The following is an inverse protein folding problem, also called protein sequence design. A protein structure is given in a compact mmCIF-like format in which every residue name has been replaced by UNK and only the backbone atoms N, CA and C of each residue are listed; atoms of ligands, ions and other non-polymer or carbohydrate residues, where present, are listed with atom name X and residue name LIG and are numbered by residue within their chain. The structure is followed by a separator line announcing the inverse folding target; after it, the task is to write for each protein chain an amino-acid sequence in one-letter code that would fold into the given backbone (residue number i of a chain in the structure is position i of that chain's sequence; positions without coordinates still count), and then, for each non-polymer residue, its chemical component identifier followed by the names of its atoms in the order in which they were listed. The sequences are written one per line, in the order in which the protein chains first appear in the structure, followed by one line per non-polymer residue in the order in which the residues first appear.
data_IF_775135557381
#
_entry.id   IF_775135557381
#
_cell.length_a   1.000
_cell.length_b   1.000
_cell.length_c   1.000
_cell.angle_alpha   90.00
_cell.angle_beta   90.00
_cell.angle_gamma   90.00
#
_symmetry.space_group_name_H-M   'P 1'
#
loop_
_entity.id
_entity.type
_entity.pdbx_description
1 polymer ?
#
# COMPACT_ATOMS: atom_id res chain seq x y z
N UNK A 1 7.27 11.14 -5.48
CA UNK A 1 7.55 9.49 -5.98
C UNK A 1 6.36 8.46 -5.57
N UNK A 2 5.60 7.86 -6.28
CA UNK A 2 4.33 7.02 -6.38
C UNK A 2 4.87 5.78 -6.88
N UNK A 3 4.32 4.38 -5.83
CA UNK A 3 4.86 3.10 -6.47
C UNK A 3 3.54 2.46 -6.69
N UNK A 4 3.16 1.85 -7.29
CA UNK A 4 2.13 0.81 -7.57
C UNK A 4 1.80 -0.21 -6.86
N UNK A 5 0.78 -0.74 -6.53
CA UNK A 5 0.47 -2.40 -5.93
C UNK A 5 0.22 -2.97 -7.63
N UNK A 6 0.37 -4.34 -7.47
CA UNK A 6 0.01 -5.59 -7.79
C UNK A 6 -0.39 -6.99 -7.36
N UNK A 7 -0.17 -7.80 -7.92
CA UNK A 7 -0.11 -9.32 -7.83
C UNK A 7 1.36 -9.72 -7.71
N UNK A 8 1.72 -11.06 -8.01
CA UNK A 8 3.08 -11.55 -7.98
C UNK A 8 4.48 -10.66 -8.79
N UNK A 9 4.12 -10.28 -9.37
CA UNK A 9 5.41 -9.16 -10.34
C UNK A 9 5.73 -8.26 -9.33
N UNK A 10 4.55 -7.69 -8.72
CA UNK A 10 4.68 -6.45 -7.61
C UNK A 10 5.83 -6.87 -6.81
N UNK A 11 5.26 -8.10 -6.23
CA UNK A 11 5.97 -9.00 -4.87
C UNK A 11 7.60 -9.09 -5.72
N UNK A 12 7.35 -9.26 -6.97
CA UNK A 12 9.06 -10.26 -7.09
C UNK A 12 9.89 -8.31 -7.22
N UNK A 13 9.59 -7.04 -7.23
CA UNK A 13 9.86 -5.79 -7.39
C UNK A 13 10.82 -6.25 -5.62
N UNK A 14 9.82 -6.76 -4.60
CA UNK A 14 10.47 -6.55 -3.70
C UNK A 14 12.14 -7.32 -3.23
N UNK A 15 12.27 -8.09 -4.21
CA UNK A 15 13.77 -8.61 -4.45
C UNK A 15 14.86 -8.25 -5.17
N UNK A 16 14.15 -7.79 -6.31
CA UNK A 16 14.99 -6.89 -7.26
C UNK A 16 15.91 -5.32 -6.75
N UNK A 17 16.93 -5.71 -6.35
CA UNK A 17 18.23 -4.89 -6.18
C UNK A 17 18.41 -3.92 -6.99
N UNK A 18 18.30 -3.47 -8.03
CA UNK A 18 18.53 -2.35 -9.18
C UNK A 18 16.96 -1.49 -9.20
N UNK A 19 15.69 -1.93 -8.72
CA UNK A 19 14.70 -1.33 -8.30
C UNK A 19 14.98 -0.91 -6.91
N UNK A 20 14.90 -1.54 -5.86
CA UNK A 20 15.22 -1.32 -4.68
C UNK A 20 16.19 0.09 -4.00
N UNK A 21 17.16 0.05 -4.86
CA UNK A 21 18.33 1.07 -4.93
C UNK A 21 18.19 2.31 -5.82
N UNK A 22 17.43 2.12 -6.69
CA UNK A 22 16.42 3.51 -7.66
C UNK A 22 15.53 4.06 -6.83
N UNK A 23 14.44 3.56 -5.83
CA UNK A 23 13.96 3.66 -5.39
C UNK A 23 14.19 4.42 -4.26
N UNK A 24 15.29 3.99 -3.38
CA UNK A 24 16.36 4.95 -2.27
C UNK A 24 17.15 6.06 -2.67
N UNK A 25 17.52 5.99 -4.05
CA UNK A 25 18.00 7.44 -4.73
C UNK A 25 16.88 8.19 -5.13
N UNK A 26 15.75 8.37 -5.30
CA UNK A 26 14.87 8.86 -5.55
C UNK A 26 14.17 9.32 -4.22
N UNK A 27 14.13 8.87 -3.53
CA UNK A 27 13.87 8.53 -2.68
C UNK A 27 14.22 10.20 -1.62
N UNK A 28 15.66 10.38 -1.63
CA UNK A 28 16.18 11.22 -1.12
C UNK A 28 16.04 12.46 -1.30
N UNK A 29 15.14 13.04 -2.76
CA UNK A 29 14.98 14.35 -3.13
C UNK A 29 13.19 14.62 -3.24
N UNK A 30 12.44 13.09 -2.69
CA UNK A 30 10.96 13.50 -2.89
C UNK A 30 10.37 14.46 -1.29
N UNK A 31 9.92 15.25 -1.87
CA UNK A 31 8.68 15.84 -0.82
C UNK A 31 7.62 14.73 -0.31
N UNK A 32 7.37 14.14 -1.23
CA UNK A 32 6.28 12.66 -0.82
C UNK A 32 7.12 11.20 -1.19
N UNK A 33 7.15 10.47 -0.87
CA UNK A 33 7.37 8.60 -1.71
C UNK A 33 6.11 8.42 -0.77
N UNK A 34 5.04 7.87 -1.94
CA UNK A 34 4.07 6.94 -1.94
C UNK A 34 4.00 5.72 -2.36
N UNK A 35 2.85 5.15 -1.75
CA UNK A 35 2.52 3.98 -1.90
C UNK A 35 0.89 3.18 -2.33
N UNK A 36 0.52 2.61 -3.10
CA UNK A 36 -0.98 2.22 -3.19
C UNK A 36 -0.78 0.48 -3.13
N UNK A 37 -1.46 0.17 -2.45
CA UNK A 37 -2.13 -1.43 -2.09
C UNK A 37 -0.78 -1.68 -1.78
N UNK A 38 -0.14 -3.34 -2.23
CA UNK A 38 0.80 -3.84 -2.21
C UNK A 38 2.20 -3.12 -2.80
N UNK A 39 2.18 -1.73 -3.24
CA UNK A 39 3.40 -0.92 -3.64
C UNK A 39 3.98 -0.67 -2.09
N UNK A 40 3.60 -0.74 -1.02
CA UNK A 40 3.94 -0.37 0.35
C UNK A 40 5.07 -1.77 0.95
N UNK A 41 5.04 -2.85 0.09
CA UNK A 41 6.00 -3.93 0.34
C UNK A 41 7.30 -3.58 -0.33
N UNK A 42 7.04 -2.72 -1.38
CA UNK A 42 7.93 -2.69 -1.98
C UNK A 42 9.10 -1.26 -1.22
N UNK A 43 8.22 -0.33 -1.04
CA UNK A 43 8.73 0.85 -0.08
C UNK A 43 9.53 -0.22 1.06
N UNK A 44 8.90 -1.22 1.95
CA UNK A 44 9.28 -1.51 3.12
C UNK A 44 10.30 -2.56 2.12
N UNK A 45 10.73 -2.94 1.74
CA UNK A 45 11.85 -4.15 0.98
C UNK A 45 12.89 -3.14 0.68
N UNK A 46 12.93 -1.59 0.33
CA UNK A 46 13.72 -0.63 0.43
C UNK A 46 14.21 -0.48 1.24
N UNK A 47 13.75 -0.90 2.93
CA UNK A 47 13.69 -0.25 4.07
C UNK A 47 13.76 0.66 4.25
N UNK A 48 12.22 1.74 3.74
CA UNK A 48 11.83 2.97 3.75
C UNK A 48 10.74 3.15 4.87
N UNK A 49 10.30 2.21 5.33
CA UNK A 49 8.95 1.91 6.05
C UNK A 49 9.35 1.18 7.20
N UNK A 50 11.00 1.06 7.44
CA UNK A 50 10.84 0.87 9.19
C UNK A 50 11.10 1.45 10.13
N UNK A 51 10.54 1.17 11.18
CA UNK A 51 9.69 1.94 12.14
C UNK A 51 8.27 3.04 12.27
N UNK A 52 8.09 2.99 11.26
CA UNK A 52 7.12 4.00 10.35
C UNK A 52 5.56 3.57 10.65
N UNK A 53 4.55 4.05 10.86
CA UNK A 53 3.40 4.16 10.40
C UNK A 53 3.18 3.70 9.14
N UNK A 54 2.14 2.30 8.59
CA UNK A 54 2.26 2.25 7.58
C UNK A 54 0.73 1.49 7.10
N UNK A 55 0.14 1.39 6.10
CA UNK A 55 -1.28 0.36 5.73
C UNK A 55 -0.62 -0.12 4.13
N UNK A 56 -1.60 -1.10 4.00
CA UNK A 56 -1.48 -1.47 2.87
C UNK A 56 -2.32 -2.60 2.09
N UNK A 57 -2.66 -3.17 1.03
CA UNK A 57 -3.82 -4.01 0.55
C UNK A 57 -4.13 -4.69 1.55
N UNK A 58 -5.00 -5.47 2.07
CA UNK A 58 -5.88 -5.75 3.31
C UNK A 58 -5.20 -7.45 2.94
N UNK A 59 -4.73 -7.96 2.21
CA UNK A 59 -4.32 -9.02 2.46
C UNK A 59 -3.00 -9.24 3.73
N UNK A 60 -2.77 -9.92 4.05
CA UNK A 60 -1.46 -10.13 4.97
C UNK A 60 -0.85 -8.90 5.44
N UNK A 61 -1.62 -7.70 5.45
CA UNK A 61 -0.84 -6.28 5.56
C UNK A 61 -0.27 -6.35 6.67
N UNK A 62 -0.38 -6.19 7.74
CA UNK A 62 0.07 -6.40 8.87
C UNK A 62 1.65 -7.56 9.35
N UNK A 63 1.12 -9.07 8.64
CA UNK A 63 2.47 -9.52 8.36
C UNK A 63 3.67 -9.29 7.59
N UNK A 64 3.30 -8.86 6.48
CA UNK A 64 4.05 -8.43 5.19
C UNK A 64 5.11 -7.29 5.70
N UNK A 65 4.30 -5.65 6.22
CA UNK A 65 4.65 -4.71 6.69
C UNK A 65 5.31 -4.85 8.14
N UNK A 66 5.20 -5.60 9.07
CA UNK A 66 5.97 -6.58 10.28
C UNK A 66 6.85 -6.89 10.07
N UNK A 67 7.19 -7.93 8.99
CA UNK A 67 8.42 -8.50 7.85
C UNK A 67 9.54 -7.39 7.58
N UNK A 68 8.73 -6.23 7.18
CA UNK A 68 9.89 -5.39 6.82
C UNK A 68 10.27 -4.03 7.74
N UNK A 69 9.57 -4.38 8.71
CA UNK A 69 9.76 -3.36 10.29
C UNK A 69 9.20 -2.16 10.13
N UNK A 70 7.94 -2.24 9.83
CA UNK A 70 6.57 -1.66 9.40
C UNK A 70 5.78 -1.46 11.10
N UNK A 71 5.33 -0.65 11.23
CA UNK A 71 4.00 -0.50 12.05
C UNK A 71 2.42 -0.77 11.20
N UNK A 72 1.88 -1.62 11.23
CA UNK A 72 0.71 -1.75 10.45
C UNK A 72 -0.32 -0.68 11.04
N UNK A 73 -1.36 -0.18 10.68
CA UNK A 73 -2.40 0.50 10.80
C UNK A 73 -2.85 0.37 9.70
N UNK A 74 -4.60 -0.20 9.99
CA UNK A 74 -5.59 -0.46 9.41
C UNK A 74 -6.38 0.60 9.10
N UNK A 75 -6.27 1.66 8.12
CA UNK A 75 -6.68 2.34 7.46
C UNK A 75 -7.11 2.62 6.21
N UNK A 76 -7.83 3.36 5.39
CA UNK A 76 -7.68 3.72 4.07
C UNK A 76 -6.16 4.21 3.57
N UNK A 77 -5.51 5.17 4.48
CA UNK A 77 -4.41 5.64 4.05
C UNK A 77 -3.37 5.84 5.35
N UNK A 78 -2.49 6.17 5.05
CA UNK A 78 -1.53 6.39 6.49
C UNK A 78 -0.24 7.40 5.80
N UNK A 79 -0.19 8.63 6.49
CA UNK A 79 0.38 9.14 6.68
C UNK A 79 1.91 9.26 8.04
N UNK A 80 3.15 9.13 7.46
CA UNK A 80 4.19 9.49 8.64
C UNK A 80 5.37 10.09 8.25
N UNK A 81 5.39 11.43 8.26
CA UNK A 81 6.46 12.48 7.47
C UNK A 81 6.12 12.36 6.48
N UNK A 82 7.13 12.31 5.48
CA UNK A 82 6.95 12.66 3.99
C UNK A 82 6.47 10.75 3.46
N UNK A 83 6.31 9.59 3.72
CA UNK A 83 5.86 8.33 3.43
C UNK A 83 3.94 8.15 3.51
N UNK A 84 3.76 8.26 2.64
CA UNK A 84 2.05 7.69 2.89
C UNK A 84 1.96 6.87 1.98
N UNK A 85 1.06 6.04 2.32
CA UNK A 85 0.93 4.19 1.89
C UNK A 85 -0.77 4.56 2.06
N UNK A 86 -1.35 3.77 1.25
CA UNK A 86 -2.56 3.67 1.00
C UNK A 86 -3.46 2.30 0.76
N UNK A 87 -4.40 1.83 1.37
CA UNK A 87 -4.52 0.23 1.28
C UNK A 87 -4.68 -0.05 -0.02
N UNK A 88 -6.16 -0.38 -0.80
CA UNK A 88 -6.41 -0.90 -1.51
C UNK A 88 -6.79 0.00 -2.92
N UNK A 89 -6.69 -0.18 -4.22
CA UNK A 89 -7.32 0.75 -4.90
C UNK A 89 -7.91 2.33 -5.22
N UNK A 90 -9.29 2.00 -4.55
CA UNK A 90 -9.96 3.40 -4.19
C UNK A 90 -9.12 4.16 -3.38
N UNK A 91 -8.58 3.62 -1.90
CA UNK A 91 -8.24 4.58 -1.22
C UNK A 91 -6.74 4.73 -1.63
N UNK A 92 -6.39 4.37 -2.77
CA UNK A 92 -5.33 5.32 -3.38
C UNK A 92 -5.35 6.69 -4.05
N UNK A 93 -6.73 6.75 -4.48
CA UNK A 93 -7.78 7.79 -4.66
C UNK A 93 -7.84 9.04 -3.74
N UNK A 94 -8.22 8.68 -2.62
CA UNK A 94 -7.99 9.05 -1.26
C UNK A 94 -7.39 10.05 -0.92
N UNK A 95 -5.93 8.93 -0.81
CA UNK A 95 -4.45 9.00 -0.52
C UNK A 95 -3.92 10.40 -1.06
N UNK A 96 -4.59 10.66 -2.57
CA UNK A 96 -3.91 11.50 -4.17
C UNK A 96 -4.69 12.92 -3.61
N UNK A 97 -6.17 13.13 -3.28
CA UNK A 97 -6.37 14.05 -2.82
C UNK A 97 -6.02 14.50 -1.58
N UNK A 98 -5.71 13.51 -0.71
CA UNK A 98 -5.23 14.17 0.76
C UNK A 98 -3.72 14.42 0.18
N UNK A 99 -3.27 14.55 -0.42
CA UNK A 99 -1.61 14.83 -0.87
C UNK A 99 -2.04 16.10 -1.44
N UNK A 100 -3.61 16.40 -2.35
CA UNK A 100 -3.33 17.60 -2.78
C UNK A 100 -3.85 18.46 -2.06
N UNK A 101 -4.64 18.22 -0.77
CA UNK A 101 -4.86 19.13 -0.26
C UNK A 101 -4.09 19.37 1.03
N UNK A 102 -3.05 18.91 1.33
CA UNK A 102 -1.30 18.98 1.74
C UNK A 102 -1.00 19.97 0.93
N UNK A 103 -0.55 19.98 -0.19
CA UNK A 103 0.00 20.98 -1.19
C UNK A 103 -0.61 22.28 -1.92
N UNK A 104 -1.52 21.94 -1.90
CA UNK A 104 -2.58 22.79 -2.64
C UNK A 104 -3.89 23.41 -1.87
N UNK A 105 -3.99 23.13 -0.64
CA UNK A 105 -5.21 23.55 0.19
C UNK A 105 -6.68 23.15 -0.50
N UNK A 106 -7.81 23.20 0.35
CA UNK A 106 -9.20 22.19 0.58
C UNK A 106 -9.98 22.62 -0.89
N UNK A 107 -9.79 24.29 -1.00
CA UNK A 107 -10.52 24.74 -2.46
C UNK A 107 -10.15 24.10 -3.61
N UNK A 108 -8.65 24.04 -3.93
CA UNK A 108 -8.19 23.13 -4.85
C UNK A 108 -8.37 21.36 -5.00
N UNK A 109 -8.71 21.03 -3.38
CA UNK A 109 -9.09 19.69 -3.53
C UNK A 109 -10.00 19.26 -4.11
N UNK A 110 -11.10 20.60 -3.54
CA UNK A 110 -12.96 20.45 -3.73
C UNK A 110 -12.64 20.18 -5.65
N UNK A 111 -12.11 21.70 -5.99
CA UNK A 111 -12.26 21.66 -7.50
C UNK A 111 -11.78 20.38 -8.30
N UNK A 112 -10.80 19.55 -8.17
CA UNK A 112 -10.35 18.49 -8.25
C UNK A 112 -11.40 17.27 -7.92
N UNK A 113 -11.75 16.99 -6.87
CA UNK A 113 -13.17 16.29 -6.79
C UNK A 113 -14.28 16.62 -7.29
N UNK A 114 -14.56 17.88 -7.83
CA UNK A 114 -15.67 18.02 -8.53
C UNK A 114 -15.67 17.37 -10.09
N UNK A 115 -14.37 18.26 -10.85
CA UNK A 115 -13.80 17.61 -11.79
C UNK A 115 -13.62 16.45 -12.32
N UNK A 116 -13.53 14.84 -11.23
CA UNK A 116 -13.61 14.06 -11.14
C UNK A 116 -14.65 13.17 -10.94
N UNK A 117 -15.56 14.32 -10.60
CA UNK A 117 -17.41 14.04 -9.75
C UNK A 117 -16.98 12.39 -9.03
N UNK A 118 -15.97 13.18 -8.61
CA UNK A 118 -15.47 12.02 -7.06
C UNK A 118 -16.69 11.81 -5.81
N UNK A 119 -18.08 10.88 -5.99
CA UNK A 119 -18.80 10.86 -5.04
C UNK A 119 -19.09 9.35 -4.94
N UNK A 120 -18.55 8.68 -4.79
CA UNK A 120 -18.86 7.08 -4.77
C UNK A 120 -19.68 6.78 -4.32
N UNK A 121 -20.64 5.97 -4.60
CA UNK A 121 -21.31 5.11 -4.15
C UNK A 121 -21.59 3.08 -4.54
N UNK A 122 -20.92 2.88 -4.64
CA UNK A 122 -21.14 1.76 -4.35
C UNK A 122 -22.55 0.84 -3.62
N UNK A 123 -22.63 -0.03 -4.86
CA UNK A 123 -23.66 -0.92 -4.56
C UNK A 123 -24.40 -1.85 -2.75
N UNK A 124 -22.92 -1.88 -2.63
CA UNK A 124 -22.45 -3.29 -0.95
C UNK A 124 -21.66 -2.35 -0.18
N UNK A 125 -21.48 -2.53 0.96
CA UNK A 125 -20.79 -1.70 1.82
C UNK A 125 -19.52 -3.03 2.44
N UNK A 126 -18.70 -3.22 1.29
CA UNK A 126 -18.52 -4.80 1.74
C UNK A 126 -16.45 -4.51 0.87
N UNK A 127 -16.24 -3.17 0.92
CA UNK A 127 -14.82 -2.71 0.55
C UNK A 127 -13.60 -3.27 1.23
N UNK A 128 -14.15 -3.74 2.84
CA UNK A 128 -12.74 -4.22 3.96
C UNK A 128 -13.28 -5.47 4.56
N UNK A 129 -12.61 -6.42 4.74
CA UNK A 129 -12.42 -7.78 5.21
C UNK A 129 -13.24 -8.04 6.73
N UNK A 130 -13.91 -6.70 7.20
CA UNK A 130 -14.54 -6.71 8.75
C UNK A 130 -16.18 -6.64 7.95
N UNK A 131 -16.26 -6.48 6.78
CA UNK A 131 -17.90 -5.80 6.18
C UNK A 131 -18.42 -6.95 5.19
N UNK A 132 -16.88 -7.66 4.61
CA UNK A 132 -17.85 -8.54 3.66
C UNK A 132 -17.92 -9.60 3.75
N UNK A 133 -19.17 -10.43 3.11
CA UNK A 133 -19.40 -11.53 3.58
C UNK A 133 -18.16 -12.57 3.69
N UNK A 134 -18.52 -13.64 5.53
CA UNK A 134 -17.50 -14.02 5.31
C UNK A 134 -17.22 -15.57 3.99
N UNK A 135 -17.93 -15.95 3.38
CA UNK A 135 -17.90 -16.84 2.42
C UNK A 135 -16.93 -16.43 1.10
N UNK A 136 -17.41 -15.01 1.20
CA UNK A 136 -16.47 -13.82 -0.19
C UNK A 136 -15.26 -13.94 0.36
N UNK A 137 -15.29 -13.19 1.70
CA UNK A 137 -13.56 -13.21 2.08
C UNK A 137 -12.90 -14.30 2.38
N UNK A 138 -13.52 -15.44 2.69
CA UNK A 138 -12.63 -16.96 2.63
C UNK A 138 -11.77 -17.68 1.42
N UNK A 139 -13.16 -17.29 0.05
CA UNK A 139 -12.96 -17.66 -1.12
C UNK A 139 -11.61 -16.17 -1.80
N UNK A 140 -11.72 -14.71 -1.37
CA UNK A 140 -10.85 -13.93 -1.76
C UNK A 140 -9.21 -14.78 -1.43
N UNK A 141 -9.43 -15.28 0.05
CA UNK A 141 -8.42 -15.35 1.24
C UNK A 141 -7.64 -16.57 0.09
N UNK A 142 -8.28 -17.32 0.31
CA UNK A 142 -7.79 -18.77 -0.83
C UNK A 142 -7.22 -18.36 -2.05
N UNK A 143 -8.08 -17.60 -2.91
CA UNK A 143 -7.04 -16.94 -4.16
C UNK A 143 -5.87 -16.85 -4.32
N UNK A 144 -5.91 -15.47 -3.09
CA UNK A 144 -4.20 -14.91 -2.66
C UNK A 144 -3.28 -15.67 -2.08
N UNK A 145 -3.31 -16.81 -1.10
CA UNK A 145 -2.58 -17.95 -0.79
C UNK A 145 -2.38 -18.53 -2.02
N UNK A 146 -2.93 -19.13 -2.85
CA UNK A 146 -2.55 -19.98 -3.89
C UNK A 146 -1.19 -18.95 -4.40
N UNK A 147 -1.37 -17.46 -5.01
CA UNK A 147 -0.84 -17.04 -5.85
C UNK A 147 0.11 -16.48 -4.67
N UNK A 148 -0.02 -15.30 -3.73
CA UNK A 148 1.33 -14.78 -3.08
C UNK A 148 1.63 -15.51 -2.23
N UNK A 149 1.33 -16.67 -0.94
CA UNK A 149 1.59 -17.46 0.12
C UNK A 149 2.99 -17.90 -0.04
N UNK A 150 3.17 -18.63 -1.16
CA UNK A 150 4.48 -19.08 -1.74
C UNK A 150 5.76 -18.35 -1.47
N UNK A 151 5.45 -16.99 -2.24
CA UNK A 151 6.08 -15.80 -2.47
C UNK A 151 7.36 -15.16 -0.84
N UNK A 152 5.69 -14.77 -0.21
CA UNK A 152 6.04 -13.87 0.97
C UNK A 152 6.70 -15.18 2.35
N UNK A 153 6.21 -16.42 1.75
CA UNK A 153 6.97 -17.72 2.97
C UNK A 153 8.52 -17.90 2.49
N UNK A 154 8.80 -17.48 1.36
CA UNK A 154 10.04 -17.64 0.67
C UNK A 154 11.19 -16.05 1.30
N UNK A 155 10.31 -15.70 1.21
CA UNK A 155 10.99 -14.06 1.44
C UNK A 155 11.15 -14.22 3.21
N UNK A 156 9.91 -14.55 3.48
CA UNK A 156 10.04 -14.81 5.61
C UNK A 156 11.17 -15.74 5.39
N UNK A 157 11.44 -16.71 4.83
CA UNK A 157 12.62 -17.61 5.10
C UNK A 157 13.58 -17.17 5.07
N UNK A 158 13.97 -16.42 3.69
CA UNK A 158 15.52 -15.90 3.46
C UNK A 158 16.10 -15.04 4.82
N UNK A 159 14.76 -14.09 5.11
CA UNK A 159 15.25 -13.03 6.01
C UNK A 159 15.48 -13.27 7.28
N UNK A 160 15.09 -14.52 7.69
CA UNK A 160 15.24 -15.66 9.31
C UNK A 160 16.70 -16.25 9.09
N UNK A 161 17.42 -16.12 8.00
CA UNK A 161 19.11 -16.43 7.97
C UNK A 161 20.16 -15.25 7.23
N UNK A 162 19.67 -14.19 7.94
CA UNK A 162 20.45 -13.11 8.01
C UNK A 162 20.21 -12.38 9.33
#
# INVERSE_FOLDING_TARGET
LVIPGGAGETFMQTQDTATLNWIRKIDKTTKYTTSVCTGSWILGAAGLLKDKNATSNWYRADEVLKMYGAKFKEARWVSDGKYWTSAGVSAGIDMSLAIIDDLLGRKYTESVMLDLEYDPKPPYNAGVPSKTDPLVLDMMKEMYDMLMLPLIQGEQAKRKLK
#
